data_IF_689319244644
#
_entry.id   IF_689319244644
#
_cell.length_a   1.000
_cell.length_b   1.000
_cell.length_c   1.000
_cell.angle_alpha   90.00
_cell.angle_beta   90.00
_cell.angle_gamma   90.00
#
_symmetry.space_group_name_H-M   'P 1'
#
loop_
_entity.id
_entity.type
_entity.pdbx_description
1 polymer ?
#
# COMPACT_ATOMS: atom_id res chain seq x y z
N UNK A 1 36.26 34.95 31.21
CA UNK A 1 34.55 34.24 31.52
C UNK A 1 33.84 34.40 30.50
N UNK A 2 33.83 33.36 30.02
CA UNK A 2 32.50 33.10 29.02
C UNK A 2 32.86 31.62 28.68
N UNK A 3 31.83 30.33 29.07
CA UNK A 3 32.44 29.11 29.26
C UNK A 3 31.05 28.90 27.99
N UNK A 4 32.27 27.67 27.16
CA UNK A 4 31.49 26.43 26.66
C UNK A 4 29.62 26.66 26.80
N UNK A 5 29.59 27.05 25.41
CA UNK A 5 28.30 26.78 24.86
C UNK A 5 28.48 25.29 23.88
N UNK A 6 28.70 24.29 24.39
CA UNK A 6 28.47 22.68 23.63
C UNK A 6 27.40 22.05 24.57
N UNK A 7 25.94 21.90 23.56
CA UNK A 7 24.81 21.94 23.77
C UNK A 7 25.16 19.91 24.49
N UNK A 8 24.59 19.67 25.49
CA UNK A 8 24.82 18.40 26.14
C UNK A 8 24.43 17.74 24.57
N UNK A 9 25.17 16.96 24.62
CA UNK A 9 24.89 15.83 23.64
C UNK A 9 23.60 14.26 23.39
N UNK A 10 22.96 14.24 23.47
CA UNK A 10 22.30 13.19 24.05
C UNK A 10 22.54 12.14 24.28
N UNK A 11 22.67 11.42 25.51
CA UNK A 11 23.39 10.33 25.81
C UNK A 11 22.98 9.09 25.86
N UNK A 12 21.70 9.44 24.96
CA UNK A 12 20.71 7.94 24.80
C UNK A 12 20.78 7.69 23.30
N UNK A 13 22.10 6.64 22.90
CA UNK A 13 22.28 5.66 22.27
C UNK A 13 21.01 5.29 20.94
N UNK A 14 20.42 6.53 20.17
CA UNK A 14 19.80 6.67 19.43
C UNK A 14 19.27 5.39 18.87
N UNK A 15 18.72 5.01 18.06
CA UNK A 15 18.12 3.92 17.82
C UNK A 15 19.13 3.98 15.48
N UNK A 16 19.72 5.33 15.43
CA UNK A 16 20.64 5.78 14.31
C UNK A 16 21.92 5.60 14.30
N UNK A 17 22.39 5.47 16.08
CA UNK A 17 23.83 5.76 15.62
C UNK A 17 24.16 3.74 14.92
N UNK A 18 25.18 4.44 14.32
CA UNK A 18 25.95 3.12 13.59
C UNK A 18 26.93 2.25 14.71
N UNK A 19 26.05 0.80 13.98
CA UNK A 19 26.93 -0.15 15.38
C UNK A 19 28.31 -0.30 15.64
N UNK A 20 29.14 0.39 16.64
CA UNK A 20 30.49 0.37 17.10
C UNK A 20 31.09 -0.91 16.82
N UNK A 21 31.52 -1.24 15.69
CA UNK A 21 32.33 -2.02 15.89
C UNK A 21 33.95 -1.52 16.22
N UNK A 22 34.76 -2.39 17.49
CA UNK A 22 35.61 -1.86 18.02
C UNK A 22 36.90 -2.16 17.39
N UNK A 23 37.29 -1.06 16.66
CA UNK A 23 38.50 -1.07 15.12
C UNK A 23 39.86 -1.20 16.19
N UNK A 24 39.61 -1.35 17.63
CA UNK A 24 41.12 -1.78 18.32
C UNK A 24 41.31 -3.57 18.24
N UNK A 25 40.66 -4.21 17.97
CA UNK A 25 40.99 -6.01 18.55
C UNK A 25 41.68 -6.36 17.36
N UNK A 26 41.60 -5.86 15.82
CA UNK A 26 42.24 -6.37 14.63
C UNK A 26 44.07 -5.79 14.81
N UNK A 27 44.24 -5.23 15.66
CA UNK A 27 45.40 -4.55 15.58
C UNK A 27 46.62 -5.25 16.78
N UNK A 28 45.73 -6.26 17.38
CA UNK A 28 46.66 -6.77 18.67
C UNK A 28 46.77 -8.39 18.54
N UNK A 29 45.65 -8.96 17.81
CA UNK A 29 46.04 -10.13 17.96
C UNK A 29 46.09 -10.75 16.54
N UNK A 30 47.79 -10.96 16.21
CA UNK A 30 47.98 -11.87 14.81
C UNK A 30 46.87 -13.23 14.21
N UNK A 31 46.17 -12.53 14.18
CA UNK A 31 44.66 -13.58 13.50
C UNK A 31 44.82 -14.14 12.43
N UNK A 32 45.05 -15.35 12.28
CA UNK A 32 45.19 -16.59 11.21
C UNK A 32 45.12 -16.29 9.52
N UNK A 33 45.74 -16.73 9.16
CA UNK A 33 45.83 -16.10 7.26
C UNK A 33 43.84 -16.96 6.88
N UNK A 34 43.34 -16.06 6.31
CA UNK A 34 42.27 -16.80 5.78
C UNK A 34 42.37 -17.36 4.60
N UNK A 35 41.84 -18.17 4.22
CA UNK A 35 41.66 -19.28 2.98
C UNK A 35 41.37 -18.64 2.42
N UNK A 36 41.58 -18.33 0.84
CA UNK A 36 40.18 -17.49 0.12
C UNK A 36 39.40 -18.43 -0.69
N UNK A 37 38.56 -18.41 -0.87
CA UNK A 37 37.07 -19.49 -0.49
C UNK A 37 36.71 -19.04 -2.35
N UNK A 38 37.55 -19.34 -3.17
CA UNK A 38 37.81 -19.32 -5.10
C UNK A 38 38.19 -20.82 -5.21
N UNK A 39 37.92 -21.65 -4.87
CA UNK A 39 38.60 -23.33 -5.26
C UNK A 39 37.10 -23.82 -5.64
N UNK A 40 36.81 -23.55 -7.20
CA UNK A 40 35.79 -24.57 -7.45
C UNK A 40 36.27 -25.99 -7.83
N UNK A 41 35.61 -26.79 -7.11
CA UNK A 41 36.01 -28.15 -7.23
C UNK A 41 35.74 -28.90 -8.62
N UNK A 42 37.01 -29.08 -9.04
CA UNK A 42 37.07 -30.23 -10.52
C UNK A 42 36.78 -31.59 -10.17
N UNK A 43 36.08 -32.08 -11.09
CA UNK A 43 35.40 -33.21 -10.73
C UNK A 43 36.49 -34.29 -10.92
N UNK A 44 35.82 -35.49 -10.33
CA UNK A 44 36.61 -36.88 -10.26
C UNK A 44 35.79 -37.99 -11.11
N UNK A 45 36.55 -37.99 -12.53
CA UNK A 45 36.14 -39.16 -13.57
C UNK A 45 36.88 -40.18 -13.31
N UNK A 46 36.40 -41.30 -12.82
CA UNK A 46 36.80 -41.99 -12.79
C UNK A 46 36.30 -43.65 -13.28
N UNK A 47 36.55 -44.80 -13.78
CA UNK A 47 35.31 -44.75 -14.78
C UNK A 47 35.08 -46.36 -14.22
N UNK A 48 33.73 -46.56 -15.06
CA UNK A 48 32.86 -47.33 -15.91
C UNK A 48 32.54 -49.07 -14.61
N UNK A 49 31.94 -49.96 -15.22
CA UNK A 49 30.06 -49.84 -14.62
C UNK A 49 29.82 -51.51 -14.02
N UNK A 50 28.38 -51.05 -13.47
CA UNK A 50 27.70 -52.44 -12.90
C UNK A 50 26.78 -52.24 -12.01
N UNK A 51 25.29 -52.48 -12.62
CA UNK A 51 24.06 -52.78 -11.84
C UNK A 51 23.97 -53.95 -10.88
N UNK A 52 23.28 -54.67 -10.05
CA UNK A 52 22.48 -53.74 -8.99
C UNK A 52 22.00 -54.76 -7.83
N UNK A 53 21.73 -53.98 -6.70
CA UNK A 53 21.22 -54.84 -5.30
C UNK A 53 21.51 -54.27 -3.77
N UNK A 54 20.27 -53.89 -3.06
CA UNK A 54 19.87 -54.10 -1.97
C UNK A 54 20.90 -53.94 -0.74
N UNK A 55 20.85 -52.74 0.00
CA UNK A 55 20.47 -53.45 1.34
C UNK A 55 20.65 -51.62 2.31
N UNK A 56 19.81 -51.43 2.74
CA UNK A 56 19.60 -51.07 4.44
C UNK A 56 20.48 -49.97 4.45
N UNK A 57 20.31 -48.77 5.11
CA UNK A 57 20.77 -47.64 6.78
C UNK A 57 19.36 -47.07 6.70
N UNK A 58 19.24 -46.77 7.80
CA UNK A 58 18.33 -46.23 8.78
C UNK A 58 19.08 -44.64 8.86
N UNK A 59 18.08 -44.20 8.87
CA UNK A 59 18.06 -42.58 9.51
C UNK A 59 16.93 -40.87 9.07
N UNK A 60 15.63 -41.68 9.79
CA UNK A 60 14.22 -40.58 9.72
C UNK A 60 14.41 -39.74 11.07
N UNK A 61 14.68 -39.00 10.78
CA UNK A 61 14.49 -37.82 12.27
C UNK A 61 13.44 -38.01 12.90
N UNK A 62 13.47 -37.91 14.66
CA UNK A 62 12.61 -38.12 14.94
C UNK A 62 11.12 -37.01 14.58
N UNK A 63 9.39 -37.56 14.94
CA UNK A 63 8.22 -37.19 14.74
C UNK A 63 8.16 -36.38 15.92
N UNK A 64 8.04 -35.46 16.00
CA UNK A 64 7.39 -34.37 17.26
C UNK A 64 5.93 -35.02 17.58
N UNK A 65 5.03 -34.84 18.81
CA UNK A 65 4.13 -35.03 19.29
C UNK A 65 3.29 -34.39 18.45
N UNK A 66 1.90 -35.52 18.22
CA UNK A 66 0.49 -34.69 17.63
C UNK A 66 -0.08 -33.98 19.20
N UNK A 67 -0.90 -33.02 19.08
CA UNK A 67 -1.82 -32.56 19.84
C UNK A 67 -2.94 -33.58 19.97
N UNK A 68 -3.82 -33.67 21.34
CA UNK A 68 -4.70 -34.71 21.30
C UNK A 68 -5.99 -33.85 21.24
N UNK A 69 -7.11 -34.73 20.12
CA UNK A 69 -8.31 -34.48 19.61
C UNK A 69 -8.98 -34.28 21.09
N UNK A 70 -9.84 -33.22 21.43
CA UNK A 70 -11.00 -32.66 22.01
C UNK A 70 -12.06 -33.21 21.12
N UNK A 71 -12.86 -34.62 21.75
CA UNK A 71 -14.15 -34.68 21.13
C UNK A 71 -15.11 -33.50 22.19
N UNK A 72 -15.57 -32.94 21.60
CA UNK A 72 -16.68 -31.80 22.41
C UNK A 72 -18.16 -32.29 21.65
N UNK A 73 -19.18 -32.63 22.95
CA UNK A 73 -20.25 -32.77 23.00
C UNK A 73 -21.31 -32.23 21.74
N UNK A 74 -22.08 -32.23 20.59
CA UNK A 74 -23.32 -32.10 20.03
C UNK A 74 -24.48 -31.75 21.05
N UNK A 75 -25.50 -30.50 21.06
CA UNK A 75 -25.98 -30.05 21.50
C UNK A 75 -27.84 -30.40 20.30
N UNK A 76 -28.33 -30.97 20.89
CA UNK A 76 -29.62 -31.91 20.72
C UNK A 76 -30.58 -30.70 19.60
N UNK A 77 -31.40 -31.74 18.85
CA UNK A 77 -32.25 -30.79 17.79
C UNK A 77 -33.52 -30.48 18.86
N UNK A 78 -34.58 -29.89 17.65
CA UNK A 78 -36.17 -30.00 17.78
C UNK A 78 -36.66 -28.46 18.40
N UNK A 79 -37.29 -27.61 17.69
CA UNK A 79 -38.10 -26.39 18.17
C UNK A 79 -38.54 -25.89 16.97
N UNK A 80 -39.41 -26.88 16.19
CA UNK A 80 -40.21 -25.73 15.33
C UNK A 80 -41.45 -24.96 15.51
N UNK A 81 -42.26 -24.41 15.20
CA UNK A 81 -43.20 -23.29 14.90
C UNK A 81 -42.84 -22.11 14.74
N UNK A 82 -43.83 -21.00 14.53
CA UNK A 82 -44.14 -20.62 13.38
C UNK A 82 -43.83 -19.08 13.05
N UNK A 83 -43.70 -18.62 11.91
CA UNK A 83 -44.34 -17.77 11.12
C UNK A 83 -43.88 -16.33 11.57
N UNK A 84 -42.49 -15.37 11.64
CA UNK A 84 -43.24 -13.85 11.38
C UNK A 84 -42.06 -13.63 9.77
N UNK A 85 -43.13 -13.82 8.97
CA UNK A 85 -42.28 -12.89 7.47
C UNK A 85 -42.24 -11.53 7.71
N UNK A 86 -40.39 -11.20 7.51
CA UNK A 86 -40.17 -10.12 7.31
C UNK A 86 -39.04 -10.82 6.36
N UNK A 87 -39.27 -10.31 5.07
CA UNK A 87 -38.77 -10.66 4.07
C UNK A 87 -37.24 -10.09 4.82
N UNK A 88 -36.07 -10.86 4.72
CA UNK A 88 -34.45 -10.14 4.61
C UNK A 88 -34.80 -10.06 2.84
N UNK A 89 -34.68 -8.73 2.69
CA UNK A 89 -34.42 -7.93 1.48
C UNK A 89 -33.09 -9.13 1.16
N UNK A 90 -33.42 -9.84 -0.09
CA UNK A 90 -32.27 -10.75 -0.64
C UNK A 90 -31.70 -9.49 -0.81
N UNK A 91 -30.57 -8.68 -0.46
CA UNK A 91 -29.11 -8.33 -1.25
C UNK A 91 -28.42 -9.04 -1.55
N UNK A 92 -29.26 -9.66 -3.08
CA UNK A 92 -27.82 -10.51 -3.96
C UNK A 92 -26.21 -9.88 -3.81
N UNK A 93 -26.01 -10.83 -2.66
CA UNK A 93 -24.90 -10.24 -2.64
C UNK A 93 -23.95 -11.01 -4.05
N UNK A 94 -24.63 -10.26 -5.23
CA UNK A 94 -23.45 -10.37 -6.63
C UNK A 94 -22.16 -9.85 -5.96
N UNK A 95 -21.23 -10.28 -5.69
CA UNK A 95 -20.00 -10.33 -5.85
C UNK A 95 -19.88 -9.30 -7.27
N UNK A 96 -20.41 -8.04 -7.60
CA UNK A 96 -20.23 -7.30 -8.74
C UNK A 96 -18.94 -7.01 -8.98
N UNK A 97 -18.20 -7.53 -9.96
CA UNK A 97 -16.84 -7.57 -10.36
C UNK A 97 -16.76 -6.43 -10.84
N UNK A 98 -16.06 -5.57 -9.49
CA UNK A 98 -15.99 -4.26 -10.01
C UNK A 98 -15.74 -3.95 -11.38
N UNK A 99 -16.15 -3.26 -12.13
CA UNK A 99 -15.42 -2.83 -13.90
C UNK A 99 -14.15 -1.99 -13.47
N UNK A 100 -13.44 -2.57 -14.49
CA UNK A 100 -12.83 -1.78 -14.91
C UNK A 100 -12.65 -0.17 -15.52
N UNK A 101 -13.78 0.21 -16.00
CA UNK A 101 -14.32 1.23 -16.52
C UNK A 101 -14.96 2.31 -15.34
N UNK A 102 -15.73 1.31 -14.49
CA UNK A 102 -16.63 2.36 -12.62
C UNK A 102 -15.07 2.63 -12.21
N UNK A 103 -13.87 2.35 -12.00
CA UNK A 103 -12.94 3.55 -11.49
C UNK A 103 -12.09 3.78 -12.85
N UNK A 104 -11.68 3.81 -13.84
CA UNK A 104 -11.00 4.58 -14.29
C UNK A 104 -11.68 5.81 -14.79
N UNK A 105 -12.94 6.15 -15.40
CA UNK A 105 -13.77 6.94 -15.85
C UNK A 105 -13.35 7.91 -14.95
N UNK A 106 -14.01 7.95 -13.53
CA UNK A 106 -14.11 8.84 -12.59
C UNK A 106 -12.76 9.31 -12.57
N UNK A 107 -11.43 8.65 -12.17
CA UNK A 107 -10.43 9.08 -12.34
C UNK A 107 -9.83 9.39 -13.73
N UNK A 108 -10.07 9.49 -14.67
CA UNK A 108 -9.82 10.35 -15.84
C UNK A 108 -10.44 11.78 -15.69
N UNK A 109 -11.96 11.58 -15.20
CA UNK A 109 -12.16 12.94 -15.57
C UNK A 109 -12.19 13.57 -14.28
N UNK A 110 -11.72 13.89 -12.92
CA UNK A 110 -10.86 14.39 -11.96
C UNK A 110 -9.12 14.92 -12.74
N UNK A 111 -8.99 14.29 -13.38
CA UNK A 111 -7.20 14.59 -13.99
C UNK A 111 -7.79 15.76 -15.22
N UNK A 112 -8.86 15.51 -16.05
CA UNK A 112 -9.63 16.74 -16.71
C UNK A 112 -9.29 18.10 -16.10
N UNK A 113 -10.26 17.62 -15.10
CA UNK A 113 -10.60 18.60 -13.93
C UNK A 113 -9.38 19.75 -13.58
N UNK A 114 -8.44 18.59 -13.53
CA UNK A 114 -7.32 19.35 -13.02
C UNK A 114 -6.34 20.17 -13.93
N UNK A 115 -6.36 19.90 -15.30
CA UNK A 115 -5.58 20.06 -16.35
C UNK A 115 -5.57 21.70 -16.60
N UNK A 116 -6.76 22.46 -15.96
CA UNK A 116 -7.00 23.93 -15.91
C UNK A 116 -5.80 24.43 -15.29
N UNK A 117 -5.80 23.85 -13.91
CA UNK A 117 -5.06 24.41 -12.66
C UNK A 117 -4.26 24.28 -12.33
N UNK A 118 -3.47 23.05 -12.77
CA UNK A 118 -2.22 22.24 -12.63
C UNK A 118 -1.62 22.25 -13.37
N UNK A 119 -0.44 22.17 -13.26
CA UNK A 119 1.15 22.26 -14.15
C UNK A 119 0.83 21.33 -15.10
N UNK A 120 0.52 20.96 -16.55
CA UNK A 120 0.85 20.02 -17.40
C UNK A 120 1.88 18.81 -17.06
N UNK A 121 2.53 19.09 -16.56
CA UNK A 121 3.71 17.95 -16.39
C UNK A 121 3.01 17.25 -15.07
N UNK A 122 2.60 17.52 -13.96
CA UNK A 122 2.00 16.80 -12.76
C UNK A 122 0.63 16.07 -13.85
N UNK A 123 0.07 16.38 -14.52
CA UNK A 123 -1.10 15.69 -15.51
C UNK A 123 -0.35 14.96 -15.84
N UNK A 124 0.72 14.87 -16.69
CA UNK A 124 1.06 13.92 -17.37
C UNK A 124 1.58 12.87 -16.82
N UNK A 125 2.13 12.99 -15.39
CA UNK A 125 2.55 12.20 -14.65
C UNK A 125 1.70 11.38 -14.13
N UNK A 126 0.41 12.30 -14.19
CA UNK A 126 -1.15 11.33 -13.01
C UNK A 126 -1.40 10.54 -14.27
N UNK A 127 -1.57 10.80 -15.48
CA UNK A 127 -2.25 10.08 -16.84
C UNK A 127 -0.75 8.63 -16.28
N UNK A 128 0.57 9.31 -16.39
CA UNK A 128 1.15 7.45 -16.61
C UNK A 128 0.79 6.44 -15.72
N UNK A 129 0.73 7.11 -14.84
CA UNK A 129 0.58 6.36 -13.16
C UNK A 129 -1.01 5.79 -13.52
N UNK A 130 -2.36 6.26 -14.21
CA UNK A 130 -3.40 5.73 -14.33
C UNK A 130 -3.00 4.76 -15.65
N UNK A 131 -2.66 4.46 -16.46
CA UNK A 131 -2.22 4.12 -17.35
C UNK A 131 -1.41 3.12 -17.14
N UNK A 132 -0.48 2.97 -15.76
CA UNK A 132 0.01 1.78 -14.96
C UNK A 132 -1.46 1.36 -14.37
N UNK A 133 -1.83 1.78 -13.74
CA UNK A 133 -3.05 0.76 -13.16
C UNK A 133 -3.52 0.53 -13.72
N UNK A 134 -4.07 0.82 -15.16
CA UNK A 134 -5.33 -0.36 -16.20
C UNK A 134 -4.35 -1.55 -16.87
N UNK A 135 -2.92 -1.32 -16.28
CA UNK A 135 -2.11 -2.32 -17.23
C UNK A 135 -2.41 -3.18 -15.81
N UNK A 136 -1.97 -2.82 -14.71
CA UNK A 136 -2.04 -3.83 -14.01
C UNK A 136 -3.43 -4.62 -13.70
N UNK A 137 -4.64 -3.65 -14.05
CA UNK A 137 -5.71 -4.66 -13.42
C UNK A 137 -6.26 -5.63 -14.66
N UNK A 138 -6.18 -4.33 -15.87
CA UNK A 138 -6.34 -6.02 -17.27
C UNK A 138 -5.03 -6.90 -17.09
N UNK A 139 -4.56 -6.98 -16.57
CA UNK A 139 -3.22 -7.97 -16.04
C UNK A 139 -3.88 -8.64 -15.47
N UNK A 140 -4.69 -8.48 -14.78
CA UNK A 140 -5.22 -9.22 -13.43
C UNK A 140 -4.33 -9.13 -12.33
N UNK A 141 -3.02 -8.72 -11.96
CA UNK A 141 -2.37 -8.19 -10.99
C UNK A 141 -2.47 -7.61 -9.49
N UNK A 142 -4.07 -6.98 -9.80
CA UNK A 142 -4.45 -6.49 -7.90
C UNK A 142 -5.86 -7.37 -8.00
N UNK A 143 -5.76 -7.72 -6.88
CA UNK A 143 -6.19 -8.64 -5.74
C UNK A 143 -7.63 -7.77 -5.66
N UNK A 144 -8.73 -8.76 -5.33
CA UNK A 144 -10.22 -8.08 -5.06
C UNK A 144 -10.08 -7.21 -4.20
N UNK A 145 -9.75 -7.35 -2.70
CA UNK A 145 -9.78 -6.51 -2.10
C UNK A 145 -9.39 -5.01 -2.64
N UNK A 146 -7.88 -5.15 -3.25
CA UNK A 146 -7.45 -3.77 -3.83
C UNK A 146 -8.74 -3.10 -5.22
N UNK A 147 -8.95 -3.88 -5.59
CA UNK A 147 -10.06 -3.19 -6.67
C UNK A 147 -11.09 -2.97 -5.97
N UNK A 148 -11.72 -3.89 -5.23
CA UNK A 148 -13.12 -2.68 -4.27
C UNK A 148 -12.75 -2.23 -3.50
N UNK A 149 -11.53 -1.75 -2.76
CA UNK A 149 -11.05 -0.71 -1.86
C UNK A 149 -10.70 0.74 -3.15
N UNK A 150 -10.35 0.45 -4.42
CA UNK A 150 -10.17 1.50 -5.10
C UNK A 150 -11.47 2.04 -5.80
N UNK A 151 -12.22 0.86 -6.08
CA UNK A 151 -14.02 1.31 -6.22
C UNK A 151 -14.74 2.23 -5.03
N UNK A 152 -14.26 2.08 -3.94
CA UNK A 152 -15.17 3.12 -2.60
C UNK A 152 -13.78 4.31 -2.69
N UNK A 153 -12.72 4.60 -3.27
CA UNK A 153 -11.82 5.63 -2.91
C UNK A 153 -12.48 6.51 -3.97
N UNK A 154 -12.60 5.44 -5.50
CA UNK A 154 -13.41 6.93 -6.51
C UNK A 154 -14.97 7.43 -6.55
N UNK A 155 -15.70 6.60 -5.16
CA UNK A 155 -16.79 6.97 -4.96
C UNK A 155 -16.48 8.41 -4.29
N UNK A 156 -15.59 8.22 -3.18
CA UNK A 156 -15.54 8.82 -2.47
C UNK A 156 -14.66 10.60 -2.78
N UNK A 157 -13.82 10.16 -3.91
CA UNK A 157 -13.38 11.33 -4.76
C UNK A 157 -14.34 11.86 -5.18
N UNK A 158 -15.35 11.36 -5.83
CA UNK A 158 -16.64 11.93 -6.52
C UNK A 158 -17.76 12.60 -5.32
N UNK A 159 -18.19 11.75 -4.73
CA UNK A 159 -17.81 12.83 -3.14
C UNK A 159 -17.44 14.17 -2.59
N UNK A 160 -16.12 14.44 -3.39
CA UNK A 160 -15.90 15.60 -2.71
C UNK A 160 -15.05 15.41 -0.80
N UNK A 161 -15.24 14.00 -1.08
CA UNK A 161 -14.50 13.57 0.30
C UNK A 161 -13.14 13.20 0.77
N UNK A 162 -12.18 14.32 0.05
CA UNK A 162 -11.37 14.12 -0.10
C UNK A 162 -10.37 13.43 0.90
N UNK A 163 -10.75 13.61 2.42
CA UNK A 163 -9.99 13.01 3.61
C UNK A 163 -10.10 11.46 3.87
N UNK A 164 -11.49 11.20 3.38
CA UNK A 164 -11.89 9.53 3.06
C UNK A 164 -11.00 8.96 2.02
N UNK A 165 -10.97 9.48 0.77
CA UNK A 165 -10.13 9.43 0.01
C UNK A 165 -8.67 8.86 0.14
N UNK A 166 -8.39 10.07 1.21
CA UNK A 166 -6.70 10.03 1.44
C UNK A 166 -6.66 8.60 2.58
N UNK A 167 -7.76 8.09 3.27
CA UNK A 167 -7.54 7.20 4.83
C UNK A 167 -7.74 5.69 3.67
N UNK A 168 -8.42 5.68 2.44
CA UNK A 168 -9.00 4.66 1.63
C UNK A 168 -7.16 4.72 1.10
N UNK A 169 -6.85 5.73 0.63
CA UNK A 169 -5.15 5.49 0.45
C UNK A 169 -4.26 4.76 1.12
N UNK A 170 -3.79 5.70 2.23
CA UNK A 170 -3.56 4.60 3.71
C UNK A 170 -3.46 3.53 3.88
N UNK A 171 -5.00 3.42 3.92
CA UNK A 171 -5.27 2.14 4.41
C UNK A 171 -4.69 1.14 3.08
N UNK A 172 -4.67 1.13 1.96
CA UNK A 172 -4.33 0.49 0.70
C UNK A 172 -2.51 0.50 0.55
N UNK A 173 -1.82 1.20 1.32
CA UNK A 173 -0.75 1.57 1.16
C UNK A 173 0.11 0.77 2.50
N UNK A 174 -1.20 0.54 3.69
CA UNK A 174 -0.57 0.00 4.82
C UNK A 174 -0.46 -2.21 3.99
N UNK A 175 -1.89 -2.74 3.78
CA UNK A 175 -1.81 -3.84 3.05
C UNK A 175 -1.59 -4.39 2.10
N UNK A 176 -1.44 -3.50 0.79
CA UNK A 176 -1.20 -4.11 -0.28
C UNK A 176 -0.01 -3.33 -0.97
N UNK A 177 0.39 -2.64 -0.30
CA UNK A 177 1.56 -1.79 -0.64
C UNK A 177 2.40 -2.17 -2.01
N UNK A 178 2.60 -3.71 -2.04
CA UNK A 178 3.46 -4.25 -3.20
C UNK A 178 2.27 -4.53 -4.28
N UNK A 179 1.32 -4.00 -4.83
CA UNK A 179 0.26 -4.22 -5.77
C UNK A 179 0.59 -2.20 -6.08
N UNK A 180 0.38 -1.75 -5.11
CA UNK A 180 -0.35 -0.17 -5.52
C UNK A 180 0.81 0.76 -5.32
N UNK A 181 2.10 0.34 -5.16
CA UNK A 181 2.86 1.79 -4.82
C UNK A 181 3.29 2.26 -6.37
N UNK A 182 3.55 1.46 -7.18
CA UNK A 182 3.64 1.98 -8.60
C UNK A 182 3.11 3.56 -9.05
N UNK A 183 1.74 3.41 -9.40
CA UNK A 183 1.25 3.98 -9.30
C UNK A 183 0.22 4.52 -8.23
N UNK A 184 -0.14 4.79 -7.07
CA UNK A 184 -0.73 5.44 -6.15
C UNK A 184 -0.29 6.38 -5.84
N UNK A 185 0.73 6.78 -6.26
CA UNK A 185 1.47 7.88 -6.06
C UNK A 185 0.70 9.50 -6.41
N UNK A 186 0.59 8.52 -7.89
CA UNK A 186 -0.14 9.62 -8.85
C UNK A 186 -1.89 9.75 -8.08
N UNK A 187 -2.42 8.58 -7.67
CA UNK A 187 -4.21 9.06 -7.21
C UNK A 187 -3.93 9.51 -5.76
N UNK A 188 -2.69 9.45 -4.82
CA UNK A 188 -2.44 10.36 -3.91
C UNK A 188 -2.14 11.80 -4.75
N UNK A 189 -1.52 12.60 -5.75
CA UNK A 189 -1.45 13.30 -5.95
C UNK A 189 -2.58 14.09 -6.58
N UNK A 190 -3.52 13.56 -7.34
CA UNK A 190 -5.18 13.71 -7.88
C UNK A 190 -5.77 13.79 -6.90
N UNK A 191 -5.97 13.13 -5.79
CA UNK A 191 -6.49 14.01 -4.65
C UNK A 191 -6.37 15.16 -3.99
N UNK A 192 -4.83 15.50 -4.13
CA UNK A 192 -4.23 16.81 -3.38
C UNK A 192 -4.64 17.69 -4.98
N UNK A 193 -4.64 17.46 -5.64
CA UNK A 193 -4.76 18.82 -7.08
C UNK A 193 -6.60 18.75 -6.47
N UNK A 194 -7.66 17.57 -6.84
CA UNK A 194 -8.67 17.78 -6.66
C UNK A 194 -9.45 18.98 -5.18
N UNK A 195 -8.84 18.52 -4.47
CA UNK A 195 -8.75 19.35 -3.31
C UNK A 195 -8.66 20.91 -3.23
N UNK A 196 -7.48 21.17 -4.10
CA UNK A 196 -7.14 22.62 -3.73
C UNK A 196 -7.63 23.09 -5.28
N UNK A 197 -8.35 22.54 -5.79
CA UNK A 197 -9.10 23.45 -6.92
C UNK A 197 -10.48 23.87 -6.11
N UNK A 198 -10.92 22.72 -5.53
CA UNK A 198 -11.96 23.33 -4.54
C UNK A 198 -12.11 24.31 -3.51
N UNK A 199 -10.80 24.06 -3.67
CA UNK A 199 -10.57 25.57 -2.03
C UNK A 199 -10.21 26.69 -3.01
N UNK A 200 -9.86 26.45 -4.72
CA UNK A 200 -9.96 27.84 -5.27
C UNK A 200 -10.85 28.31 -6.13
N UNK A 201 -12.07 27.65 -6.20
CA UNK A 201 -13.23 27.87 -6.36
C UNK A 201 -13.82 28.60 -5.74
N UNK A 202 -14.11 28.27 -3.82
CA UNK A 202 -14.52 29.27 -3.19
C UNK A 202 -14.20 30.60 -3.18
N UNK A 203 -12.45 30.06 -2.94
CA UNK A 203 -12.32 31.30 -3.18
C UNK A 203 -12.22 32.56 -4.07
N UNK A 204 -12.36 32.21 -5.04
CA UNK A 204 -12.59 33.37 -6.78
C UNK A 204 -13.96 33.34 -6.41
N UNK A 205 -15.28 32.94 -5.80
CA UNK A 205 -16.40 33.62 -5.93
C UNK A 205 -16.46 34.47 -4.64
N UNK A 206 -15.87 34.58 -3.82
CA UNK A 206 -15.70 35.44 -2.77
C UNK A 206 -15.21 37.02 -3.21
N UNK A 207 -14.63 37.03 -4.20
CA UNK A 207 -13.88 38.07 -5.30
C UNK A 207 -14.82 38.84 -6.31
N UNK A 208 -15.62 37.84 -6.65
CA UNK A 208 -16.87 38.19 -7.37
C UNK A 208 -18.02 39.30 -6.77
N UNK A 209 -18.34 38.62 -5.79
CA UNK A 209 -19.08 39.45 -4.68
C UNK A 209 -19.11 41.29 -4.19
N UNK A 210 -17.42 41.30 -4.16
CA UNK A 210 -17.28 42.28 -3.76
C UNK A 210 -17.27 43.72 -4.25
N UNK A 211 -17.11 43.49 -5.67
CA UNK A 211 -17.03 44.62 -6.63
C UNK A 211 -18.49 44.85 -7.31
N UNK A 212 -19.20 44.99 -6.65
CA UNK A 212 -20.63 45.41 -6.81
C UNK A 212 -21.49 46.66 -5.92
N UNK A 213 -20.52 46.48 -4.84
CA UNK A 213 -20.78 47.49 -4.06
C UNK A 213 -20.33 49.15 -3.91
N UNK A 214 -19.43 49.52 -4.95
CA UNK A 214 -18.51 50.91 -4.88
C UNK A 214 -19.20 51.49 -6.11
N UNK A 215 -20.13 51.36 -6.62
CA UNK A 215 -20.67 52.35 -7.39
C UNK A 215 -21.82 53.00 -7.42
N UNK A 216 -22.40 52.59 -6.28
CA UNK A 216 -23.83 53.53 -5.93
C UNK A 216 -23.59 54.53 -4.70
N UNK A 217 -22.90 55.57 -5.16
CA UNK A 217 -22.65 56.83 -4.28
C UNK A 217 -22.58 58.17 -4.75
N UNK A 218 -23.56 59.08 -5.85
CA UNK A 218 -22.48 60.14 -5.95
C UNK A 218 -24.43 60.85 -6.16
N UNK A 219 -24.53 61.65 -4.45
CA UNK A 219 -25.61 62.41 -4.56
C UNK A 219 -25.30 63.88 -5.53
N UNK A 220 -26.58 63.87 -6.06
CA UNK A 220 -26.31 65.13 -7.19
C UNK A 220 -26.11 66.35 -6.16
N UNK A 221 -25.88 67.35 -6.65
CA UNK A 221 -25.94 68.88 -6.81
C UNK A 221 -25.83 69.48 -7.74
#
# INVERSE_FOLDING_TARGET
MAELYVKPGNKERGWNDPPQFSYGLQTLAGGLKRTPLTKRVAASQDGSPRVPTSQTSTGLPPMGPTPPVSKAPRPPPVGSCPASSVEPANFSVTESETLLEDVLKPLEEALEDCRGHTKKQVCDDISRRLALLQEQWAGGKLSVPVKKRMALLVQELSGHQWEAADDIHRSLMVDHVTEVSQWMVGVKRLIAEKRNLSSEEEANEEKSTDTAEENQMVPGV
#
